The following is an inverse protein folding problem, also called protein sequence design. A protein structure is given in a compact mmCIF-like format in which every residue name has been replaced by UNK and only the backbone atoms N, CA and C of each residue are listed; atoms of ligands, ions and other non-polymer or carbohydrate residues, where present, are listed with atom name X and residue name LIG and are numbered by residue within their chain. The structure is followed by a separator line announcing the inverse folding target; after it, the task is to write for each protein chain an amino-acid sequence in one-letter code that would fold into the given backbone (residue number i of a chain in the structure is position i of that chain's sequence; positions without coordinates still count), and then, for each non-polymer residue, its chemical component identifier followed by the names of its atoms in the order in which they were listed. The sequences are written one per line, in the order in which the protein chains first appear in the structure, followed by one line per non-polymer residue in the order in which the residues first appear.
data_IF_360965009212
#
_entry.id   IF_360965009212
#
_cell.length_a   1.000
_cell.length_b   1.000
_cell.length_c   1.000
_cell.angle_alpha   90.00
_cell.angle_beta   90.00
_cell.angle_gamma   90.00
#
_symmetry.space_group_name_H-M   'P 1'
#
loop_
_entity.id
_entity.type
_entity.pdbx_description
1 polymer ?
#
# COMPACT_ATOMS: atom_id res chain seq x y z
N UNK A 1 -0.80 4.17 28.86
CA UNK A 1 0.23 5.22 28.19
C UNK A 1 0.27 4.41 26.65
N UNK A 2 0.26 3.12 26.59
CA UNK A 2 0.25 2.41 25.14
C UNK A 2 -0.49 2.73 24.43
N UNK A 3 -1.77 2.30 24.70
CA UNK A 3 -3.07 2.13 23.75
C UNK A 3 -3.60 3.93 23.68
N UNK A 4 -3.33 4.76 24.34
CA UNK A 4 -3.99 6.09 24.78
C UNK A 4 -3.01 7.09 23.35
N UNK A 5 -1.63 6.64 23.42
CA UNK A 5 -0.98 6.96 22.54
C UNK A 5 -1.07 6.65 20.99
N UNK A 6 -1.65 5.35 20.98
CA UNK A 6 -1.82 4.87 19.95
C UNK A 6 -3.23 5.36 19.19
N UNK A 7 -4.50 5.47 19.99
CA UNK A 7 -5.87 5.99 19.84
C UNK A 7 -5.34 7.44 19.26
N UNK A 8 -4.63 8.09 20.25
CA UNK A 8 -4.19 9.54 19.13
C UNK A 8 -3.35 9.46 18.02
N UNK A 9 -2.32 8.44 17.88
CA UNK A 9 -2.02 8.43 16.25
C UNK A 9 -2.64 8.31 15.39
N UNK A 10 -3.87 7.20 15.76
CA UNK A 10 -4.53 6.84 14.66
C UNK A 10 -5.38 7.79 14.09
N UNK A 11 -6.21 9.18 15.15
CA UNK A 11 -6.77 10.17 15.02
C UNK A 11 -6.33 10.97 14.49
N UNK A 12 -5.15 10.96 14.31
CA UNK A 12 -4.39 12.42 13.95
C UNK A 12 -3.97 11.62 12.57
N UNK A 13 -3.82 10.51 12.35
CA UNK A 13 -3.21 9.77 10.92
C UNK A 13 -5.28 10.03 10.01
N UNK A 14 -5.88 9.46 10.67
CA UNK A 14 -7.48 9.55 9.85
C UNK A 14 -8.02 11.66 10.12
N UNK A 15 -7.27 12.11 11.20
CA UNK A 15 -7.53 13.73 10.13
C UNK A 15 -6.60 14.29 9.38
N UNK A 16 -5.68 13.56 9.29
CA UNK A 16 -4.45 14.31 8.14
C UNK A 16 -4.88 13.52 6.87
N UNK A 17 -5.42 12.51 6.83
CA UNK A 17 -6.17 11.83 5.86
C UNK A 17 -6.75 12.55 5.09
N UNK A 18 -7.89 12.92 5.90
CA UNK A 18 -8.78 13.63 5.51
C UNK A 18 -8.63 15.40 5.09
N UNK A 19 -7.59 15.62 5.60
CA UNK A 19 -7.31 16.79 5.20
C UNK A 19 -6.32 16.52 3.71
N UNK A 20 -5.88 15.50 3.14
CA UNK A 20 -4.79 15.14 2.29
C UNK A 20 -6.05 14.71 0.88
N UNK A 21 -7.04 13.93 1.21
CA UNK A 21 -7.88 13.55 0.03
C UNK A 21 -9.17 14.43 0.04
N UNK A 22 -9.91 14.75 1.28
CA UNK A 22 -11.20 15.06 1.23
C UNK A 22 -11.53 16.71 0.91
N UNK A 23 -9.99 17.66 0.85
CA UNK A 23 -10.17 18.64 0.45
C UNK A 23 -10.22 18.77 -1.01
N UNK A 24 -9.98 17.87 -1.89
CA UNK A 24 -10.34 18.05 -3.32
C UNK A 24 -11.98 17.88 -3.64
N UNK A 25 -12.86 16.84 -3.09
CA UNK A 25 -13.90 16.16 -3.53
C UNK A 25 -14.88 18.13 -3.11
N UNK A 26 -14.45 18.37 -1.94
CA UNK A 26 -15.24 19.66 -1.44
C UNK A 26 -14.40 21.06 -2.40
N UNK A 27 -13.49 20.82 -2.98
CA UNK A 27 -13.24 22.20 -3.88
C UNK A 27 -13.86 22.09 -5.14
N UNK A 28 -14.14 20.51 -5.70
CA UNK A 28 -15.37 20.35 -6.59
C UNK A 28 -16.41 20.71 -6.35
N UNK A 29 -16.90 20.33 -5.37
CA UNK A 29 -18.25 20.90 -4.86
C UNK A 29 -18.42 22.30 -4.64
N UNK A 30 -17.33 22.96 -3.67
CA UNK A 30 -17.43 24.51 -4.08
C UNK A 30 -17.10 25.63 -5.55
N UNK A 31 -16.83 24.77 -6.05
CA UNK A 31 -16.12 25.00 -7.61
C UNK A 31 -18.18 25.06 -8.35
N UNK A 32 -18.47 23.87 -8.21
CA UNK A 32 -19.72 23.63 -8.76
C UNK A 32 -20.84 24.83 -7.96
N UNK A 33 -20.50 25.32 -6.92
CA UNK A 33 -20.87 26.54 -6.28
C UNK A 33 -20.89 27.99 -6.55
N UNK A 34 -19.97 28.18 -7.61
CA UNK A 34 -19.42 29.15 -8.01
C UNK A 34 -18.03 30.03 -7.50
N UNK A 35 -17.37 29.47 -7.00
CA UNK A 35 -16.25 29.65 -6.50
C UNK A 35 -15.18 29.71 -7.77
N UNK A 36 -14.21 30.93 -7.89
CA UNK A 36 -13.42 31.15 -8.42
C UNK A 36 -12.39 30.05 -9.25
N UNK A 37 -11.71 29.66 -10.25
CA UNK A 37 -10.34 28.90 -10.32
C UNK A 37 -9.45 29.20 -8.96
N UNK A 38 -9.29 30.25 -8.92
CA UNK A 38 -8.01 30.41 -7.81
C UNK A 38 -8.93 30.01 -6.40
N UNK A 39 -9.66 29.83 -6.45
CA UNK A 39 -10.32 30.05 -5.26
C UNK A 39 -10.12 28.37 -4.05
N UNK A 40 -10.28 27.39 -5.64
CA UNK A 40 -10.70 26.15 -5.19
C UNK A 40 -9.43 25.24 -5.64
N UNK A 41 -8.05 26.21 -6.06
CA UNK A 41 -6.59 25.61 -5.86
C UNK A 41 -6.30 26.42 -4.04
N UNK A 42 -6.42 27.19 -4.15
CA UNK A 42 -6.19 27.57 -2.84
C UNK A 42 -6.67 27.17 -1.67
N UNK A 43 -7.55 26.33 -1.45
CA UNK A 43 -8.17 25.76 -0.85
C UNK A 43 -8.09 24.01 -0.78
N UNK A 44 -7.72 23.47 -1.96
CA UNK A 44 -6.87 22.51 -1.93
C UNK A 44 -5.04 22.75 -1.00
N UNK A 45 -4.50 24.07 -1.57
CA UNK A 45 -3.34 24.09 -0.91
C UNK A 45 -3.37 24.41 0.51
N UNK A 46 -4.27 24.78 0.98
CA UNK A 46 -4.89 25.29 2.47
C UNK A 46 -4.83 24.09 3.54
N UNK A 47 -4.50 22.73 2.91
CA UNK A 47 -4.33 21.41 4.06
C UNK A 47 -2.79 21.26 3.88
N UNK A 48 -1.90 21.91 3.33
CA UNK A 48 -0.35 22.57 3.37
C UNK A 48 -0.51 23.18 5.16
N UNK A 49 -1.35 23.71 5.57
CA UNK A 49 -1.72 24.29 7.03
C UNK A 49 -2.43 23.60 8.16
N UNK A 50 -2.19 22.39 8.00
CA UNK A 50 -3.15 21.82 9.26
C UNK A 50 -3.09 21.96 10.24
N UNK A 51 -4.13 21.99 11.22
CA UNK A 51 -3.69 22.07 13.02
C UNK A 51 -3.15 21.39 13.18
N UNK A 52 -3.10 20.27 13.37
CA UNK A 52 -1.53 19.50 13.85
C UNK A 52 -0.75 19.92 14.01
N UNK A 53 -0.24 19.74 12.62
CA UNK A 53 0.66 20.73 12.09
C UNK A 53 1.77 21.92 13.03
N UNK A 54 0.36 23.16 12.91
CA UNK A 54 0.73 24.04 13.30
C UNK A 54 1.12 23.86 14.80
N UNK A 55 0.17 22.96 15.42
CA UNK A 55 0.42 23.00 17.24
C UNK A 55 1.74 22.07 17.15
N UNK A 56 2.06 21.21 16.81
CA UNK A 56 3.46 20.96 16.57
C UNK A 56 4.45 22.01 16.14
N UNK A 57 4.34 22.84 15.44
CA UNK A 57 5.09 24.34 15.14
C UNK A 57 5.08 24.54 16.23
N UNK A 58 3.82 25.42 16.84
CA UNK A 58 4.02 26.21 18.19
C UNK A 58 4.52 25.78 19.24
N UNK A 59 4.73 24.45 19.48
CA UNK A 59 5.31 23.31 20.78
C UNK A 59 6.68 23.48 20.55
N UNK A 60 7.33 23.49 19.03
CA UNK A 60 8.56 23.18 18.55
C UNK A 60 9.26 24.79 18.92
N UNK A 61 8.74 25.65 18.27
CA UNK A 61 8.85 27.01 17.85
C UNK A 61 8.46 28.06 18.34
N UNK A 62 7.36 27.76 18.96
CA UNK A 62 6.27 29.31 20.02
C UNK A 62 5.93 29.97 18.98
N UNK A 63 4.88 30.39 19.68
CA UNK A 63 3.86 31.23 19.28
C UNK A 63 4.54 32.39 17.97
N UNK A 64 4.91 32.99 17.92
CA UNK A 64 5.58 33.94 17.39
C UNK A 64 6.43 33.42 15.89
N UNK A 65 7.04 32.26 16.29
CA UNK A 65 7.56 31.43 14.70
C UNK A 65 6.51 31.07 14.22
N UNK A 66 5.38 30.22 14.35
CA UNK A 66 4.43 29.57 14.26
C UNK A 66 3.75 30.39 13.29
N UNK A 67 3.44 31.45 13.65
CA UNK A 67 2.74 32.80 13.17
C UNK A 67 3.24 33.22 11.61
N UNK A 68 4.93 33.21 11.65
CA UNK A 68 5.49 33.42 11.11
C UNK A 68 5.24 32.83 9.95
N UNK A 69 5.87 31.29 10.00
CA UNK A 69 5.48 30.21 8.92
C UNK A 69 4.08 30.07 8.51
N UNK A 70 2.69 30.43 9.09
CA UNK A 70 1.33 30.13 9.02
C UNK A 70 1.61 31.53 7.96
N UNK A 71 2.17 32.95 8.08
CA UNK A 71 1.73 33.89 7.56
C UNK A 71 2.55 33.76 5.56
N UNK A 72 3.96 33.08 6.10
CA UNK A 72 4.77 32.79 5.07
C UNK A 72 3.60 31.66 3.62
N UNK A 73 3.56 30.84 4.80
CA UNK A 73 2.55 29.72 3.64
C UNK A 73 1.56 30.36 2.94
N UNK A 74 1.11 31.19 3.76
CA UNK A 74 -0.58 31.60 3.35
C UNK A 74 -0.53 32.44 2.44
N UNK A 75 0.65 33.46 2.41
CA UNK A 75 0.81 34.41 1.28
C UNK A 75 1.68 33.76 0.26
N UNK A 76 2.55 32.63 0.15
CA UNK A 76 2.86 32.08 -1.34
C UNK A 76 1.78 31.12 -1.35
N UNK A 77 0.71 30.77 -0.82
CA UNK A 77 -0.48 29.79 -1.70
C UNK A 77 -1.35 30.55 -2.28
N UNK A 78 -1.89 31.74 -1.75
CA UNK A 78 -2.52 32.71 -1.96
C UNK A 78 -1.60 33.31 -3.62
N UNK A 79 -0.42 33.80 -3.28
CA UNK A 79 0.19 34.26 -4.66
C UNK A 79 0.24 33.07 -5.82
N UNK A 80 0.87 31.48 -5.59
CA UNK A 80 0.72 30.69 -6.61
C UNK A 80 -0.59 30.52 -6.64
N UNK A 81 -2.08 30.37 -6.46
CA UNK A 81 -3.35 30.25 -7.22
C UNK A 81 -3.31 31.23 -7.82
N UNK A 82 -3.49 32.29 -7.63
CA UNK A 82 -3.53 33.68 -8.35
C UNK A 82 -2.53 34.15 -9.93
N UNK A 83 -1.19 33.32 -9.15
CA UNK A 83 -0.26 33.05 -10.42
C UNK A 83 -0.88 31.94 -11.35
N UNK A 84 -1.26 30.89 -10.80
CA UNK A 84 -1.55 29.90 -11.59
C UNK A 84 -3.39 30.32 -12.54
N UNK A 85 -4.11 31.03 -12.17
CA UNK A 85 -5.28 31.60 -12.68
C UNK A 85 -4.85 32.24 -13.64
N UNK A 86 -3.82 33.47 -13.41
CA UNK A 86 -3.35 34.49 -14.63
C UNK A 86 -3.00 33.74 -15.94
N UNK A 87 -2.09 32.64 -15.32
CA UNK A 87 -0.98 31.59 -16.42
C UNK A 87 -2.13 31.08 -17.28
N UNK A 88 -3.19 29.92 -16.52
CA UNK A 88 -3.94 29.44 -17.53
C UNK A 88 -5.18 30.42 -18.29
N UNK A 89 -5.40 31.75 -17.75
CA UNK A 89 -5.96 32.91 -18.56
C UNK A 89 -5.54 33.40 -19.49
N UNK A 90 -3.99 33.28 -19.78
CA UNK A 90 -3.11 33.99 -20.48
C UNK A 90 -2.83 33.27 -21.62
N UNK A 91 -2.82 31.67 -21.30
CA UNK A 91 -3.05 30.69 -22.10
C UNK A 91 -4.32 29.95 -22.48
N UNK A 92 -4.88 30.78 -22.27
CA UNK A 92 -6.38 30.32 -22.65
C UNK A 92 -6.77 28.46 -22.53
N UNK A 93 -6.64 28.30 -21.91
CA UNK A 93 -6.27 26.38 -21.48
C UNK A 93 -7.07 27.17 -19.89
N UNK A 94 -8.01 27.90 -19.40
CA UNK A 94 -8.72 27.76 -18.01
C UNK A 94 -9.58 26.64 -18.37
N UNK A 95 -9.87 25.63 -17.74
CA UNK A 95 -10.40 24.23 -17.78
C UNK A 95 -11.43 24.95 -17.15
N UNK A 96 -12.77 25.06 -18.59
CA UNK A 96 -13.97 25.18 -17.98
C UNK A 96 -14.59 24.21 -17.31
N UNK A 97 -14.37 23.36 -16.44
CA UNK A 97 -15.31 22.26 -15.45
C UNK A 97 -16.58 22.49 -15.60
N UNK A 98 -17.18 24.09 -15.24
CA UNK A 98 -18.16 24.65 -15.23
C UNK A 98 -19.29 23.55 -16.44
N UNK A 99 -18.71 22.51 -17.32
CA UNK A 99 -19.46 21.88 -18.44
C UNK A 99 -18.80 20.28 -17.91
N UNK A 100 -17.83 20.40 -17.05
CA UNK A 100 -18.02 18.87 -16.77
C UNK A 100 -18.40 18.38 -15.69
N UNK A 101 -19.90 18.14 -15.48
CA UNK A 101 -20.84 17.36 -14.99
C UNK A 101 -20.39 17.48 -13.12
N UNK A 102 -21.06 18.21 -12.42
CA UNK A 102 -21.53 17.74 -11.04
C UNK A 102 -21.62 16.39 -10.80
N UNK A 103 -20.99 16.25 -9.86
CA UNK A 103 -20.42 14.63 -9.19
C UNK A 103 -21.93 14.92 -8.28
N UNK A 104 -22.67 15.24 -8.66
CA UNK A 104 -24.26 15.32 -8.35
C UNK A 104 -25.29 14.73 -8.77
N UNK A 105 -25.37 13.60 -10.03
CA UNK A 105 -25.96 12.81 -10.30
C UNK A 105 -25.12 11.35 -10.05
N UNK A 106 -25.69 11.09 -9.04
CA UNK A 106 -25.36 9.52 -8.17
C UNK A 106 -26.54 8.96 -8.94
N UNK A 107 -26.83 8.95 -10.47
CA UNK A 107 -27.30 8.03 -11.25
C UNK A 107 -26.10 6.74 -11.51
N UNK A 108 -25.92 5.97 -10.55
CA UNK A 108 -26.20 4.28 -10.02
C UNK A 108 -26.54 3.41 -11.77
N UNK A 109 -25.06 2.96 -12.10
CA UNK A 109 -25.02 1.84 -12.79
C UNK A 109 -24.97 2.12 -13.92
N UNK A 110 -23.98 2.81 -14.65
CA UNK A 110 -23.71 2.61 -15.63
C UNK A 110 -22.28 2.17 -16.03
N UNK A 111 -22.47 0.97 -16.72
CA UNK A 111 -21.03 0.14 -17.16
C UNK A 111 -20.39 1.01 -18.03
N UNK A 112 -19.39 1.38 -16.68
CA UNK A 112 -17.83 2.39 -17.60
C UNK A 112 -16.91 1.74 -17.25
N UNK A 113 -15.61 2.41 -17.80
CA UNK A 113 -14.68 2.23 -17.85
C UNK A 113 -13.97 1.94 -16.32
N UNK A 114 -14.00 2.29 -15.50
CA UNK A 114 -14.05 2.07 -14.45
C UNK A 114 -14.79 0.52 -13.65
N UNK A 115 -15.91 0.42 -14.58
CA UNK A 115 -16.29 -1.01 -13.50
C UNK A 115 -15.68 -2.00 -14.46
N UNK A 116 -15.09 -1.92 -16.00
CA UNK A 116 -14.40 -2.86 -16.69
C UNK A 116 -13.00 -3.00 -16.11
N UNK A 117 -12.42 -1.92 -15.40
CA UNK A 117 -10.65 -1.79 -15.11
C UNK A 117 -10.96 -2.96 -13.92
N UNK A 118 -12.06 -2.62 -13.04
CA UNK A 118 -12.00 -3.24 -11.93
C UNK A 118 -12.48 -4.90 -12.04
N UNK A 119 -13.20 -4.81 -12.74
CA UNK A 119 -13.24 -6.70 -13.34
C UNK A 119 -12.22 -7.27 -13.83
N UNK A 120 -11.28 -6.62 -14.51
CA UNK A 120 -9.73 -6.85 -15.16
C UNK A 120 -8.63 -6.90 -13.94
N UNK A 121 -8.79 -5.65 -13.17
CA UNK A 121 -8.34 -5.99 -12.13
C UNK A 121 -8.58 -7.49 -11.38
N UNK A 122 -9.84 -7.85 -11.02
CA UNK A 122 -10.04 -8.31 -10.23
C UNK A 122 -9.91 -9.96 -10.58
N UNK A 123 -10.06 -10.00 -12.28
CA UNK A 123 -9.35 -11.24 -12.96
C UNK A 123 -8.47 -11.27 -13.14
N UNK A 124 -7.46 -10.14 -13.08
CA UNK A 124 -5.99 -10.51 -12.75
C UNK A 124 -5.40 -11.02 -11.47
N UNK A 125 -5.88 -10.26 -10.50
CA UNK A 125 -5.84 -10.68 -9.13
C UNK A 125 -6.25 -12.11 -8.92
N UNK A 126 -7.09 -12.43 -9.31
CA UNK A 126 -7.52 -14.25 -8.93
C UNK A 126 -6.79 -14.87 -9.86
N UNK A 127 -6.25 -14.56 -11.34
CA UNK A 127 -5.35 -15.39 -12.42
C UNK A 127 -4.19 -15.40 -11.27
N UNK A 128 -3.61 -14.46 -10.95
CA UNK A 128 -1.88 -14.33 -10.18
C UNK A 128 -2.21 -15.25 -8.94
N UNK A 129 -3.60 -15.22 -8.26
CA UNK A 129 -3.69 -16.11 -6.85
C UNK A 129 -3.97 -16.96 -7.42
N UNK A 130 -4.12 -18.01 -8.44
CA UNK A 130 -4.94 -18.86 -9.19
C UNK A 130 -3.25 -19.39 -9.66
N UNK A 131 -1.98 -18.99 -10.18
CA UNK A 131 -1.72 -18.95 -10.27
C UNK A 131 -0.10 -18.85 -9.13
N UNK A 132 -0.43 -18.38 -8.12
CA UNK A 132 0.44 -18.86 -6.62
C UNK A 132 0.35 -20.02 -6.21
N UNK A 133 -1.32 -20.26 -6.07
CA UNK A 133 -1.93 -21.53 -5.23
C UNK A 133 -1.70 -22.66 -6.46
N UNK A 134 -1.73 -22.53 -7.48
CA UNK A 134 -1.12 -23.95 -8.61
C UNK A 134 0.56 -24.05 -8.92
N UNK A 135 1.24 -22.74 -8.73
CA UNK A 135 2.71 -22.73 -9.31
C UNK A 135 3.92 -22.57 -8.53
N UNK A 136 3.88 -22.12 -7.05
CA UNK A 136 4.82 -21.66 -6.32
C UNK A 136 4.73 -22.90 -5.46
N UNK A 137 3.58 -23.77 -4.98
CA UNK A 137 3.99 -24.66 -3.56
C UNK A 137 3.60 -25.25 -4.63
N UNK A 138 4.52 -26.38 -5.17
CA UNK A 138 4.77 -27.93 -5.54
C UNK A 138 4.02 -28.77 -4.11
N UNK A 139 2.64 -29.20 -4.29
CA UNK A 139 2.42 -29.77 -3.19
C UNK A 139 3.52 -31.10 -2.37
N UNK A 140 5.01 -30.57 -1.94
CA UNK A 140 5.97 -31.39 -1.30
C UNK A 140 5.57 -31.73 0.62
N UNK A 141 6.07 -32.66 1.00
CA UNK A 141 6.30 -33.42 1.49
C UNK A 141 7.53 -32.91 2.55
N UNK A 142 8.32 -32.76 1.89
CA UNK A 142 9.82 -31.95 1.84
C UNK A 142 9.85 -30.72 1.56
N UNK A 143 10.92 -30.01 2.65
CA UNK A 143 11.21 -28.54 2.46
C UNK A 143 12.70 -28.59 1.92
N UNK A 144 12.98 -27.88 0.73
CA UNK A 144 14.11 -27.94 0.60
C UNK A 144 15.08 -26.75 0.76
N UNK A 145 16.38 -27.43 1.70
CA UNK A 145 16.86 -26.68 2.58
C UNK A 145 17.72 -25.24 2.34
N UNK A 146 17.90 -25.51 0.69
CA UNK A 146 18.84 -24.24 0.18
C UNK A 146 17.80 -22.80 -0.43
N UNK A 147 16.56 -23.16 -0.31
CA UNK A 147 15.79 -22.21 -1.10
C UNK A 147 14.60 -22.37 -0.68
N UNK A 148 13.76 -23.17 0.68
CA UNK A 148 12.46 -23.52 1.28
C UNK A 148 11.13 -23.85 0.72
N UNK A 149 11.60 -24.47 -1.18
CA UNK A 149 10.83 -24.38 -1.95
C UNK A 149 10.24 -25.90 -1.08
N UNK A 150 9.23 -26.30 -1.61
CA UNK A 150 8.07 -27.36 -1.06
C UNK A 150 8.40 -28.51 -2.31
N UNK A 151 8.97 -30.01 -1.94
CA UNK A 151 9.45 -30.80 -2.79
C UNK A 151 8.94 -32.02 -2.67
N UNK A 152 8.34 -32.63 -3.65
CA UNK A 152 8.31 -34.24 -2.87
C UNK A 152 8.96 -35.16 -3.22
N UNK A 153 8.84 -36.67 -2.77
CA UNK A 153 10.06 -37.52 -3.51
C UNK A 153 10.71 -37.56 -4.78
N UNK A 154 10.13 -37.15 -5.57
CA UNK A 154 10.51 -37.20 -6.82
C UNK A 154 11.73 -36.61 -7.56
N UNK A 155 12.05 -35.67 -6.71
CA UNK A 155 13.10 -34.75 -6.90
C UNK A 155 13.97 -35.27 -6.49
N UNK A 156 15.80 -34.48 -7.10
CA UNK A 156 16.69 -35.08 -6.70
C UNK A 156 16.87 -34.79 -4.60
N UNK A 157 17.93 -35.97 -4.49
CA UNK A 157 18.10 -36.42 -2.90
C UNK A 157 19.17 -36.34 -3.00
N UNK A 158 19.39 -36.45 -1.65
CA UNK A 158 21.19 -37.06 -1.01
C UNK A 158 20.81 -37.39 0.51
N UNK A 159 21.92 -38.29 0.89
CA UNK A 159 21.99 -38.67 2.31
C UNK A 159 23.06 -38.05 2.74
N UNK A 160 22.98 -37.00 4.04
CA UNK A 160 23.95 -36.45 4.78
C UNK A 160 23.86 -36.65 6.73
N UNK A 161 25.09 -37.55 6.91
CA UNK A 161 24.35 -37.45 8.51
C UNK A 161 23.42 -38.69 8.65
N UNK A 162 22.89 -39.74 7.76
CA UNK A 162 21.97 -40.47 8.10
C UNK A 162 20.61 -40.10 7.58
N UNK A 163 20.43 -38.75 6.91
CA UNK A 163 19.23 -37.95 6.98
C UNK A 163 19.29 -38.11 5.47
N UNK A 164 17.67 -38.22 5.13
CA UNK A 164 18.05 -37.51 3.50
C UNK A 164 17.40 -36.09 3.10
N UNK A 165 17.76 -35.36 1.92
CA UNK A 165 17.27 -34.48 1.94
C UNK A 165 17.37 -34.58 0.36
N UNK A 166 15.42 -34.02 0.27
CA UNK A 166 15.05 -33.04 -0.79
C UNK A 166 14.79 -32.11 -1.49
N UNK A 167 15.51 -31.88 -2.69
CA UNK A 167 15.43 -30.55 -3.73
C UNK A 167 14.64 -30.44 -4.40
N UNK A 168 14.30 -29.20 -5.16
CA UNK A 168 13.41 -28.67 -5.64
C UNK A 168 14.82 -28.37 -7.30
N UNK A 169 15.68 -28.74 -7.20
CA UNK A 169 16.09 -28.68 -8.31
C UNK A 169 17.82 -29.36 -8.29
N UNK A 170 18.45 -29.38 -9.31
CA UNK A 170 19.96 -29.61 -9.40
C UNK A 170 20.72 -28.72 -9.00
N UNK A 171 20.43 -27.04 -9.18
CA UNK A 171 21.48 -26.15 -8.61
C UNK A 171 21.12 -26.51 -6.99
N UNK A 172 20.00 -26.52 -6.72
CA UNK A 172 20.10 -26.49 -4.51
C UNK A 172 20.68 -27.55 -4.54
N UNK A 173 20.65 -29.01 -5.00
CA UNK A 173 21.46 -29.96 -4.76
C UNK A 173 22.64 -29.64 -4.91
N UNK A 174 23.66 -29.11 -6.08
CA UNK A 174 24.63 -28.82 -6.54
C UNK A 174 25.06 -27.73 -4.92
N UNK A 175 24.23 -26.81 -4.67
CA UNK A 175 24.41 -25.93 -3.10
C UNK A 175 24.98 -26.61 -1.84
N UNK A 176 24.16 -27.57 -2.09
CA UNK A 176 23.97 -28.77 -0.94
C UNK A 176 25.51 -28.52 -0.25
N UNK A 177 25.61 -29.44 -1.79
CA UNK A 177 26.64 -30.41 -1.63
C UNK A 177 28.28 -29.33 -1.70
N UNK A 178 28.33 -28.18 -2.08
CA UNK A 178 29.20 -27.62 -1.76
C UNK A 178 29.69 -26.73 -0.31
N UNK A 179 28.44 -26.96 0.30
CA UNK A 179 28.23 -25.64 1.33
C UNK A 179 27.58 -26.66 2.46
N UNK A 180 27.69 -28.30 2.91
CA UNK A 180 26.19 -29.14 3.67
C UNK A 180 26.21 -28.16 5.14
N UNK A 181 27.62 -27.67 5.52
CA UNK A 181 27.38 -27.03 6.80
C UNK A 181 26.88 -25.91 7.05
N UNK A 182 26.32 -25.09 5.89
CA UNK A 182 25.68 -23.83 6.18
C UNK A 182 24.20 -24.27 6.14
N UNK A 183 23.68 -25.44 5.41
CA UNK A 183 22.17 -25.55 4.88
C UNK A 183 22.04 -27.12 5.95
N UNK A 184 22.85 -28.57 6.25
CA UNK A 184 22.21 -28.97 7.18
C UNK A 184 22.04 -28.82 8.71
N UNK A 185 21.30 -27.63 8.81
CA UNK A 185 20.88 -26.81 10.33
C UNK A 185 19.43 -27.10 10.18
N UNK A 186 18.77 -27.28 9.08
CA UNK A 186 17.06 -27.41 8.88
C UNK A 186 17.07 -28.72 8.61
N UNK A 187 16.85 -29.69 9.66
CA UNK A 187 16.11 -31.17 9.57
C UNK A 187 14.98 -31.07 8.50
N UNK A 188 14.65 -32.26 7.79
CA UNK A 188 14.10 -32.20 7.05
C UNK A 188 12.12 -32.45 7.49
N UNK A 189 11.83 -31.44 7.73
CA UNK A 189 10.42 -31.18 8.34
C UNK A 189 9.20 -32.01 7.47
N UNK A 190 8.82 -33.31 8.06
CA UNK A 190 7.95 -34.34 7.52
C UNK A 190 6.40 -32.84 7.82
N UNK A 191 5.64 -32.20 6.92
CA UNK A 191 4.41 -31.77 7.47
C UNK A 191 3.37 -32.91 7.28
N UNK A 192 4.15 -34.08 8.04
CA UNK A 192 2.64 -35.47 8.05
C UNK A 192 1.43 -34.44 9.46
N UNK A 193 0.04 -34.34 8.71
CA UNK A 193 -0.90 -34.42 9.89
C UNK A 193 -1.02 -35.84 10.21
N UNK A 194 -0.92 -36.01 11.76
CA UNK A 194 -1.56 -37.36 12.33
C UNK A 194 -0.98 -37.95 13.46
N UNK A 195 -1.35 -37.03 14.78
CA UNK A 195 -1.20 -37.32 15.75
C UNK A 195 -2.20 -38.99 16.03
N UNK A 196 -1.25 -39.99 16.12
CA UNK A 196 -1.55 -40.88 16.91
C UNK A 196 -0.28 -41.78 17.13
N UNK A 197 -0.24 -41.20 18.79
CA UNK A 197 0.48 -41.73 19.75
C UNK A 197 -0.01 -42.66 20.12
N UNK A 198 0.10 -44.29 20.49
CA UNK A 198 -0.11 -45.50 21.06
C UNK A 198 0.96 -46.79 21.18
N UNK A 199 1.95 -46.50 21.17
CA UNK A 199 2.99 -47.61 22.13
C UNK A 199 1.82 -48.74 22.91
N UNK A 200 2.04 -49.69 22.85
CA UNK A 200 2.80 -50.93 23.13
C UNK A 200 2.10 -52.02 22.59
N UNK A 201 2.79 -53.35 21.98
CA UNK A 201 2.92 -54.27 22.08
C UNK A 201 3.57 -54.88 22.95
N UNK A 202 3.19 -55.62 24.13
CA UNK A 202 3.42 -57.35 24.88
C UNK A 202 2.50 -57.53 25.60
#
# INVERSE_FOLDING_TARGET
MSAENAVMGVAIAVISFVGSMGNVPFAVALWGGGISFAGVIAFVYADLITIPVLNVYRKYYGWKVMLYILGIFFVTMAFTGFLMEELFTAFGIVPNLAGGQTASEQTYFELNYTFYLNVIAFALSGFLLYVYWRGLGAPGQYRDPVCGMRTDDSGPSITHDGETYYFCSKRCKRSFENHPSEFAHQHPQVSGAGASQSHEHH
#
